data_IF_140139027631
#
_entry.id   IF_140139027631
#
_cell.length_a   1.000
_cell.length_b   1.000
_cell.length_c   1.000
_cell.angle_alpha   90.00
_cell.angle_beta   90.00
_cell.angle_gamma   90.00
#
_symmetry.space_group_name_H-M   'P 1'
#
loop_
_entity.id
_entity.type
_entity.pdbx_description
1 polymer ?
#
# COMPACT_ATOMS: atom_id res chain seq x y z
N UNK A 1 -4.60 -13.84 9.03
CA UNK A 1 -4.72 -12.96 7.68
C UNK A 1 -3.76 -13.16 6.88
N UNK A 2 -2.39 -12.42 6.90
CA UNK A 2 -1.57 -12.27 6.20
C UNK A 2 -1.24 -13.52 5.13
N UNK A 3 -0.94 -14.68 6.27
CA UNK A 3 -0.30 -15.65 5.71
C UNK A 3 -1.59 -16.56 5.19
N UNK A 4 -2.89 -16.38 5.61
CA UNK A 4 -3.77 -17.34 5.18
C UNK A 4 -4.16 -16.60 3.45
N UNK A 5 -3.80 -15.03 3.08
CA UNK A 5 -4.04 -14.58 1.89
C UNK A 5 -2.92 -15.35 0.86
N UNK A 6 -1.60 -15.74 1.63
CA UNK A 6 -0.34 -15.80 0.79
C UNK A 6 -1.03 -17.56 0.16
N UNK A 7 -1.96 -18.20 1.33
CA UNK A 7 -1.95 -19.69 1.43
C UNK A 7 -3.41 -19.73 0.29
N UNK A 8 -4.39 -18.96 0.25
CA UNK A 8 -5.56 -18.42 -0.81
C UNK A 8 -4.97 -18.78 -2.17
N UNK A 9 -3.98 -18.29 -2.81
CA UNK A 9 -3.60 -17.75 -3.95
C UNK A 9 -2.06 -19.06 -4.33
N UNK A 10 -1.57 -19.87 -3.31
CA UNK A 10 -0.38 -20.86 -3.31
C UNK A 10 -0.60 -22.26 -2.85
N UNK A 11 -1.76 -22.45 -1.86
CA UNK A 11 -1.99 -23.86 -1.99
C UNK A 11 -2.74 -24.36 -3.02
N UNK A 12 -2.85 -25.85 -2.96
CA UNK A 12 -3.15 -26.79 -3.67
C UNK A 12 -4.44 -27.55 -2.30
N UNK A 13 -5.74 -27.16 -2.08
CA UNK A 13 -6.28 -27.55 -1.37
C UNK A 13 -7.23 -28.22 -1.99
N UNK A 14 -7.38 -29.67 -1.49
CA UNK A 14 -8.34 -30.69 -1.65
C UNK A 14 -9.82 -30.37 -1.67
N UNK A 15 -10.42 -29.86 -0.91
CA UNK A 15 -11.55 -29.35 -0.73
C UNK A 15 -11.32 -27.70 -0.17
N UNK A 16 -12.02 -26.89 -1.50
CA UNK A 16 -12.30 -25.73 -1.32
C UNK A 16 -13.55 -25.21 -0.48
N UNK A 17 -14.00 -25.80 -0.62
CA UNK A 17 -15.64 -25.78 0.17
C UNK A 17 -15.46 -25.51 1.60
N UNK A 18 -14.80 -26.46 2.29
CA UNK A 18 -14.24 -26.82 3.34
C UNK A 18 -13.28 -25.50 4.03
N UNK A 19 -12.56 -24.43 2.96
CA UNK A 19 -11.98 -23.35 3.07
C UNK A 19 -12.64 -22.56 3.30
N UNK A 20 -14.16 -22.28 2.67
CA UNK A 20 -14.69 -21.02 2.39
C UNK A 20 -15.48 -21.60 3.82
N UNK A 21 -16.23 -22.69 4.28
CA UNK A 21 -16.79 -22.56 5.64
C UNK A 21 -16.03 -22.17 7.19
N UNK A 22 -14.58 -22.26 6.49
CA UNK A 22 -14.05 -21.27 7.98
C UNK A 22 -13.84 -20.04 7.55
N UNK A 23 -13.56 -19.67 6.11
CA UNK A 23 -14.33 -18.06 6.19
C UNK A 23 -15.54 -17.86 6.65
N UNK A 24 -16.59 -17.94 6.53
CA UNK A 24 -17.79 -18.32 7.31
C UNK A 24 -17.67 -17.61 8.55
N UNK A 25 -16.84 -18.74 9.49
CA UNK A 25 -16.52 -18.78 10.44
C UNK A 25 -15.81 -17.55 11.13
N UNK A 26 -14.82 -17.03 10.33
CA UNK A 26 -14.34 -15.92 10.79
C UNK A 26 -15.46 -14.16 10.44
N UNK A 27 -16.12 -14.44 9.07
CA UNK A 27 -17.31 -13.80 9.03
C UNK A 27 -17.91 -13.19 10.60
N UNK A 28 -18.48 -14.88 11.33
CA UNK A 28 -19.34 -14.50 12.16
C UNK A 28 -18.86 -14.21 13.63
N UNK A 29 -17.94 -14.41 13.38
CA UNK A 29 -16.57 -13.43 14.49
C UNK A 29 -16.79 -12.37 14.38
N UNK A 30 -16.43 -11.91 12.95
CA UNK A 30 -16.04 -10.66 13.26
C UNK A 30 -16.92 -9.59 13.11
N UNK A 31 -18.12 -10.28 12.05
CA UNK A 31 -19.37 -9.49 12.03
C UNK A 31 -19.91 -8.54 13.37
N UNK A 32 -20.39 -9.06 14.79
CA UNK A 32 -20.92 -8.27 15.63
C UNK A 32 -20.01 -7.40 16.05
N UNK A 33 -18.53 -7.72 15.44
CA UNK A 33 -17.43 -6.40 15.68
C UNK A 33 -17.34 -5.25 14.88
N UNK A 34 -18.68 -5.34 14.21
CA UNK A 34 -18.29 -4.03 13.09
C UNK A 34 -18.46 -2.72 13.31
N UNK A 35 -17.38 -1.78 13.24
CA UNK A 35 -17.63 -0.63 13.70
C UNK A 35 -18.18 0.65 12.10
N UNK A 36 -18.35 1.89 12.90
CA UNK A 36 -18.40 3.24 11.99
C UNK A 36 -17.37 3.06 11.32
N UNK A 37 -17.52 4.12 10.21
CA UNK A 37 -16.31 4.30 9.17
C UNK A 37 -15.63 5.29 10.09
N UNK A 38 -14.06 4.78 9.97
CA UNK A 38 -13.16 5.53 10.62
C UNK A 38 -12.28 4.76 11.76
N UNK A 39 -12.82 4.00 12.72
CA UNK A 39 -12.56 3.40 13.70
C UNK A 39 -11.88 2.10 13.35
N UNK A 40 -12.43 1.05 12.21
CA UNK A 40 -11.47 0.10 11.73
C UNK A 40 -10.22 0.01 11.71
N UNK A 41 -9.22 -0.89 11.87
CA UNK A 41 -8.04 -0.80 11.82
C UNK A 41 -7.53 -0.20 10.56
N UNK A 42 -8.14 -0.50 9.27
CA UNK A 42 -7.22 -0.74 7.74
C UNK A 42 -6.81 0.69 7.55
N UNK A 43 -5.67 0.95 6.97
CA UNK A 43 -5.04 2.51 6.88
C UNK A 43 -4.87 3.51 8.00
N UNK A 44 -5.40 3.32 9.31
CA UNK A 44 -5.32 4.15 10.23
C UNK A 44 -4.55 3.54 11.66
N UNK A 45 -3.95 2.10 11.71
CA UNK A 45 -3.22 1.85 12.86
C UNK A 45 -1.41 1.68 12.17
N UNK A 46 -0.63 2.84 12.70
CA UNK A 46 0.53 2.71 12.16
C UNK A 46 1.36 1.72 12.36
N UNK A 47 1.00 1.18 13.55
CA UNK A 47 1.98 0.05 14.52
C UNK A 47 1.91 -1.15 13.63
N UNK A 48 0.65 -1.21 13.07
CA UNK A 48 0.71 -2.80 12.07
C UNK A 48 1.14 -2.49 10.86
N UNK A 49 1.47 -3.41 9.89
CA UNK A 49 1.84 -3.82 8.62
C UNK A 49 0.15 -3.42 7.64
N UNK A 50 1.39 -2.57 6.82
CA UNK A 50 -0.03 -2.01 6.27
C UNK A 50 -1.08 -0.89 6.53
N UNK A 51 -0.61 -0.33 7.86
CA UNK A 51 -1.40 0.43 8.73
C UNK A 51 -2.68 -0.11 8.93
N UNK A 52 -2.41 -1.99 9.04
CA UNK A 52 -3.73 -2.49 9.62
C UNK A 52 -4.43 -2.81 8.59
N UNK A 53 -4.31 -2.47 7.07
CA UNK A 53 -5.08 -3.28 5.58
C UNK A 53 -4.36 -4.50 5.14
N UNK A 54 -5.45 -5.32 5.37
CA UNK A 54 -4.81 -6.60 4.53
C UNK A 54 -4.51 -6.57 3.13
N UNK A 55 -5.61 -5.58 2.60
CA UNK A 55 -5.69 -5.64 1.20
C UNK A 55 -3.92 -4.73 0.53
N UNK A 56 -3.55 -3.80 1.25
CA UNK A 56 -2.39 -2.95 1.02
C UNK A 56 -1.21 -4.08 1.45
N UNK A 57 -0.05 -4.33 0.53
CA UNK A 57 1.36 -5.29 0.59
C UNK A 57 1.47 -4.68 2.04
N UNK A 58 2.28 -5.52 2.51
CA UNK A 58 2.79 -4.86 4.23
C UNK A 58 4.16 -4.06 4.16
N UNK A 59 3.79 -2.88 4.84
CA UNK A 59 4.56 -1.78 4.66
C UNK A 59 4.58 -1.50 6.02
N UNK A 60 6.31 -0.55 6.26
CA UNK A 60 6.47 -0.28 7.28
C UNK A 60 7.19 1.36 7.29
N UNK A 61 6.69 2.40 7.91
CA UNK A 61 7.45 3.27 8.12
C UNK A 61 8.86 3.50 8.56
N UNK A 62 10.00 3.92 7.80
CA UNK A 62 11.59 3.84 8.59
C UNK A 62 12.07 5.23 8.87
N UNK A 63 11.31 5.97 7.47
CA UNK A 63 11.73 7.58 8.47
C UNK A 63 10.48 8.55 8.12
N UNK A 64 9.86 9.29 8.33
CA UNK A 64 9.05 10.00 8.34
C UNK A 64 9.64 11.54 8.95
N UNK A 65 9.30 12.44 7.74
CA UNK A 65 9.70 13.86 7.49
C UNK A 65 9.09 14.79 6.59
N UNK A 66 8.85 15.90 6.62
CA UNK A 66 8.70 16.77 5.80
C UNK A 66 9.58 16.90 4.17
N UNK A 67 10.84 16.66 4.68
CA UNK A 67 11.98 16.72 3.37
C UNK A 67 11.22 15.17 2.66
N UNK A 68 11.28 13.79 3.33
CA UNK A 68 10.61 12.96 3.04
C UNK A 68 10.46 11.65 3.64
N UNK A 69 9.74 10.71 3.04
CA UNK A 69 9.58 9.49 4.10
C UNK A 69 10.05 8.19 3.11
N UNK A 70 11.01 7.13 4.02
CA UNK A 70 11.13 6.44 3.49
C UNK A 70 10.30 5.14 4.09
N UNK A 71 9.90 3.98 3.65
CA UNK A 71 9.50 2.60 3.91
C UNK A 71 9.82 1.76 3.51
N UNK A 72 9.79 0.91 4.43
CA UNK A 72 9.87 -0.76 3.94
C UNK A 72 8.98 -1.73 3.36
N UNK A 73 8.91 -2.18 2.26
CA UNK A 73 7.54 -2.98 1.99
C UNK A 73 8.08 -4.50 1.38
N UNK A 74 7.94 -5.64 1.54
CA UNK A 74 7.70 -6.79 1.50
C UNK A 74 6.77 -7.77 0.74
N UNK A 75 6.72 -7.90 -0.65
CA UNK A 75 5.79 -8.36 -1.31
C UNK A 75 6.01 -9.71 -1.24
N UNK A 76 4.78 -10.65 -1.09
CA UNK A 76 4.81 -11.89 -1.25
C UNK A 76 3.43 -12.70 -1.99
N UNK A 77 3.86 -14.20 -1.77
CA UNK A 77 2.94 -14.91 -3.06
C UNK A 77 1.48 -14.07 -3.15
N UNK A 78 0.66 -13.66 -2.38
CA UNK A 78 -0.27 -12.74 -2.85
C UNK A 78 -0.30 -11.62 -3.77
N UNK A 79 0.77 -11.37 -3.85
CA UNK A 79 1.27 -9.89 -5.08
C UNK A 79 1.33 -10.21 -6.12
N UNK A 80 1.66 -11.60 -6.23
CA UNK A 80 2.25 -11.92 -7.34
C UNK A 80 1.18 -11.68 -8.77
N UNK A 81 1.98 -11.25 -9.97
CA UNK A 81 1.13 -11.05 -11.23
C UNK A 81 1.24 -12.21 -11.98
N UNK A 82 2.49 -12.48 -12.67
CA UNK A 82 2.73 -13.50 -13.75
C UNK A 82 4.49 -13.72 -13.75
N UNK A 83 4.77 -14.92 -14.04
CA UNK A 83 6.31 -15.30 -13.79
C UNK A 83 7.02 -14.88 -12.55
N UNK A 84 6.05 -15.21 -11.51
CA UNK A 84 6.85 -15.03 -10.38
C UNK A 84 6.97 -13.53 -9.22
N UNK A 85 6.83 -12.81 -10.39
CA UNK A 85 7.01 -11.12 -10.38
C UNK A 85 6.10 -10.50 -9.10
N UNK A 86 6.04 -9.37 -8.99
CA UNK A 86 5.55 -8.37 -7.97
C UNK A 86 4.09 -8.26 -9.70
N UNK A 87 2.50 -8.04 -9.29
CA UNK A 87 2.01 -7.49 -9.81
C UNK A 87 2.16 -6.32 -10.28
N UNK A 88 2.65 -5.66 -11.63
CA UNK A 88 2.48 -4.06 -11.43
C UNK A 88 1.46 -3.03 -10.86
N UNK A 89 0.39 -3.63 -10.77
CA UNK A 89 -0.96 -2.73 -10.57
C UNK A 89 -0.47 -3.10 -8.31
N UNK A 90 0.07 -3.46 -7.96
CA UNK A 90 0.51 -3.76 -6.19
C UNK A 90 1.78 -2.62 -6.57
N UNK A 91 2.16 -2.37 -7.11
CA UNK A 91 3.50 -1.50 -7.18
C UNK A 91 2.69 -0.32 -7.11
N UNK A 92 2.33 -0.15 -8.13
CA UNK A 92 0.98 0.89 -7.98
C UNK A 92 0.48 1.24 -6.97
N UNK A 93 -0.29 0.59 -6.71
CA UNK A 93 -1.24 0.62 -5.19
C UNK A 93 -0.34 1.22 -4.16
N UNK A 94 0.88 0.93 -3.64
CA UNK A 94 1.92 1.17 -2.80
C UNK A 94 2.17 2.69 -2.88
N UNK A 95 2.59 2.93 -3.95
CA UNK A 95 3.10 4.66 -4.81
C UNK A 95 1.70 5.21 -4.57
N UNK A 96 0.50 5.03 -4.51
CA UNK A 96 -0.77 6.06 -4.51
C UNK A 96 -0.70 5.86 -2.44
N UNK A 97 -0.63 5.21 -2.04
CA UNK A 97 -0.49 4.71 -0.57
C UNK A 97 1.26 5.66 -0.09
N UNK A 98 2.03 5.44 -0.67
CA UNK A 98 2.94 6.41 -0.65
C UNK A 98 2.65 8.20 -0.93
N UNK A 99 1.79 8.46 -1.83
CA UNK A 99 1.06 9.87 -2.32
C UNK A 99 0.05 10.45 -0.69
N UNK A 100 -0.52 9.99 -0.45
CA UNK A 100 -1.01 9.94 0.85
C UNK A 100 -0.10 9.85 2.11
N UNK A 101 1.22 9.37 2.48
CA UNK A 101 1.96 9.59 3.25
C UNK A 101 2.64 10.72 3.51
N UNK A 102 2.91 11.40 2.08
CA UNK A 102 3.77 12.31 1.82
C UNK A 102 2.67 13.85 2.21
N UNK A 103 1.13 13.46 1.82
CA UNK A 103 0.39 14.52 2.34
C UNK A 103 0.45 14.82 4.15
N UNK A 104 0.05 13.20 4.61
CA UNK A 104 0.00 13.44 6.33
C UNK A 104 1.92 14.43 6.61
N UNK A 105 2.77 13.53 5.71
CA UNK A 105 4.20 13.96 6.31
C UNK A 105 4.65 15.66 6.11
N UNK A 106 3.82 16.63 5.40
CA UNK A 106 4.10 17.69 4.94
C UNK A 106 2.95 18.73 5.55
N UNK A 107 1.91 17.85 7.23
CA UNK A 107 0.74 18.90 7.33
C UNK A 107 -0.05 19.18 6.13
N UNK A 108 -0.62 18.28 5.20
CA UNK A 108 -1.28 19.18 4.42
C UNK A 108 -2.36 18.62 4.64
N UNK A 109 -3.74 19.22 4.44
CA UNK A 109 -4.93 19.25 4.65
C UNK A 109 -5.42 17.88 3.55
N UNK A 110 -6.69 16.78 4.08
CA UNK A 110 -6.88 15.63 3.14
C UNK A 110 -6.71 16.09 2.01
N UNK A 111 -6.54 15.44 1.17
CA UNK A 111 -6.30 15.23 -0.28
C UNK A 111 -6.81 13.87 -1.31
N UNK A 112 -6.83 13.88 -2.32
CA UNK A 112 -7.38 13.02 -3.43
C UNK A 112 -6.15 13.00 -4.77
N UNK A 113 -5.80 11.92 -4.69
CA UNK A 113 -4.99 11.40 -5.73
C UNK A 113 -5.86 11.94 -7.27
N UNK A 114 -5.58 12.88 -7.97
CA UNK A 114 -5.44 13.19 -9.44
C UNK A 114 -5.29 12.68 -10.66
N UNK A 115 -3.48 12.22 -10.14
CA UNK A 115 -3.63 11.33 -11.27
C UNK A 115 -2.01 10.59 -10.90
N UNK A 116 -2.12 9.45 -11.02
CA UNK A 116 -0.50 8.51 -10.72
C UNK A 116 0.03 7.89 -12.11
N UNK A 117 1.22 8.30 -12.55
CA UNK A 117 1.98 8.03 -13.51
C UNK A 117 2.82 7.18 -12.75
N UNK A 118 2.75 5.63 -13.12
CA UNK A 118 4.51 4.76 -12.77
C UNK A 118 5.46 4.36 -14.01
N UNK A 119 6.54 4.53 -14.23
CA UNK A 119 7.20 3.95 -14.73
C UNK A 119 8.04 2.87 -14.21
N UNK A 120 7.94 1.20 -14.53
CA UNK A 120 8.34 0.01 -14.32
C UNK A 120 9.98 0.06 -15.13
N UNK A 121 10.81 0.08 -14.09
CA UNK A 121 12.37 0.10 -14.66
C UNK A 121 12.65 -1.08 -14.62
N UNK A 122 12.74 -1.95 -13.40
CA UNK A 122 13.20 -2.96 -13.40
C UNK A 122 12.29 -4.18 -12.59
N UNK A 123 12.00 -5.41 -13.04
CA UNK A 123 11.00 -5.97 -12.34
C UNK A 123 11.13 -6.53 -11.00
N UNK A 124 9.99 -6.09 -10.17
CA UNK A 124 10.19 -5.92 -8.68
C UNK A 124 9.72 -7.48 -7.92
N UNK A 125 10.45 -8.15 -7.55
CA UNK A 125 10.59 -9.13 -6.92
C UNK A 125 9.90 -9.27 -5.78
N UNK A 126 9.05 -11.04 -5.85
CA UNK A 126 8.68 -10.94 -4.67
C UNK A 126 9.71 -11.18 -3.50
N UNK A 127 9.35 -11.58 -2.15
CA UNK A 127 10.39 -11.80 -0.86
C UNK A 127 11.68 -11.80 -0.71
N UNK A 128 11.53 -10.15 -1.09
CA UNK A 128 12.55 -9.59 -0.91
C UNK A 128 12.55 -7.83 0.03
N UNK A 129 12.94 -7.42 0.84
CA UNK A 129 13.46 -6.45 1.52
C UNK A 129 13.22 -5.11 0.40
N UNK A 130 12.36 -4.17 0.06
CA UNK A 130 12.00 -3.15 -0.71
C UNK A 130 12.13 -1.96 -0.05
N UNK A 131 12.53 -1.35 -0.13
CA UNK A 131 12.56 0.59 0.17
C UNK A 131 12.03 1.18 -0.75
N UNK A 132 11.05 1.70 -0.43
CA UNK A 132 9.98 3.13 -1.41
C UNK A 132 10.31 4.29 -0.86
N UNK A 133 10.82 5.35 -1.25
CA UNK A 133 10.80 6.39 -1.01
C UNK A 133 10.25 7.89 -1.66
N UNK A 134 9.91 8.25 -0.87
CA UNK A 134 8.88 9.70 -1.53
C UNK A 134 9.00 10.68 -1.00
N UNK A 135 8.67 12.32 -1.74
CA UNK A 135 8.52 12.93 -1.37
C UNK A 135 7.89 14.21 -2.03
N UNK A 136 7.55 15.34 -1.30
CA UNK A 136 6.12 16.21 -2.43
C UNK A 136 7.61 17.16 -3.03
N UNK A 137 7.43 17.38 -4.22
CA UNK A 137 8.06 18.06 -5.69
C UNK A 137 7.97 19.39 -5.38
N UNK A 138 6.76 19.55 -5.34
CA UNK A 138 6.13 21.22 -5.88
C UNK A 138 5.00 21.27 -5.30
N UNK A 139 4.32 22.28 -4.55
CA UNK A 139 3.45 22.59 -4.01
C UNK A 139 2.74 23.59 -4.54
N UNK A 140 1.73 24.09 -4.94
CA UNK A 140 0.67 24.97 -5.86
C UNK A 140 -0.80 25.42 -5.36
N UNK A 141 -0.95 26.11 -4.89
CA UNK A 141 -1.99 26.23 -3.94
C UNK A 141 -2.94 24.91 -2.81
N UNK A 142 -3.80 24.26 -4.09
CA UNK A 142 -4.50 23.17 -3.74
C UNK A 142 -3.60 22.02 -4.32
N UNK A 143 -2.83 22.07 -5.12
CA UNK A 143 -2.04 20.88 -5.92
C UNK A 143 -1.06 20.65 -5.19
N UNK A 144 -0.55 18.77 -4.70
CA UNK A 144 0.98 18.75 -4.26
C UNK A 144 1.42 17.63 -5.21
N UNK A 145 2.59 17.77 -5.96
CA UNK A 145 3.19 16.81 -6.77
C UNK A 145 3.85 16.09 -5.77
N UNK A 146 3.57 14.91 -6.05
CA UNK A 146 4.42 13.93 -4.98
C UNK A 146 5.43 12.96 -6.05
N UNK A 147 6.71 12.59 -5.81
CA UNK A 147 7.53 11.77 -6.72
C UNK A 147 8.23 10.96 -5.65
N UNK A 148 8.55 9.33 -6.25
CA UNK A 148 8.29 7.88 -5.17
C UNK A 148 9.62 7.58 -6.10
N UNK A 149 10.27 6.45 -5.63
CA UNK A 149 10.98 5.39 -5.91
C UNK A 149 10.87 4.20 -5.23
N UNK A 150 10.73 3.09 -6.14
CA UNK A 150 11.17 1.80 -5.15
C UNK A 150 12.67 1.39 -5.56
N UNK A 151 13.71 0.88 -4.77
CA UNK A 151 14.57 0.00 -4.89
C UNK A 151 14.88 -1.11 -4.12
N UNK A 152 15.63 -1.83 -5.15
CA UNK A 152 16.24 -3.25 -4.19
C UNK A 152 16.88 -3.12 -3.00
N UNK A 153 17.95 -3.74 -2.38
CA UNK A 153 18.81 -3.73 -1.45
C UNK A 153 20.04 -3.21 -2.00
N UNK A 154 20.30 -3.69 -3.07
CA UNK A 154 21.39 -3.05 -3.79
C UNK A 154 21.34 -1.85 -4.10
N UNK A 155 20.06 -1.25 -4.08
CA UNK A 155 19.86 0.39 -4.44
C UNK A 155 19.60 0.16 -6.18
N UNK A 156 19.28 -0.96 -6.84
CA UNK A 156 18.77 -1.32 -8.01
C UNK A 156 17.12 -0.27 -7.65
N UNK A 157 16.92 0.67 -9.16
CA UNK A 157 15.80 1.41 -9.49
C UNK A 157 14.53 0.13 -9.94
N UNK A 158 13.55 -0.16 -9.19
CA UNK A 158 12.66 -1.00 -9.64
C UNK A 158 11.39 -0.38 -10.22
N UNK A 159 10.78 1.07 -9.41
CA UNK A 159 10.02 1.49 -10.26
C UNK A 159 10.12 2.98 -9.69
N UNK A 160 9.47 3.99 -10.56
CA UNK A 160 9.59 5.14 -10.05
C UNK A 160 8.09 5.90 -10.41
N UNK A 161 7.85 6.79 -9.96
CA UNK A 161 6.10 7.40 -9.80
C UNK A 161 6.41 8.92 -9.71
N UNK A 162 5.44 9.78 -10.29
CA UNK A 162 4.95 11.21 -10.53
C UNK A 162 3.16 11.11 -10.04
N UNK A 163 2.79 11.44 -9.11
CA UNK A 163 1.37 11.76 -8.71
C UNK A 163 1.36 13.16 -8.36
N UNK A 164 -0.16 13.49 -8.40
CA UNK A 164 -0.63 15.00 -7.92
C UNK A 164 -1.90 14.50 -7.00
N UNK A 165 -1.65 15.08 -6.00
CA UNK A 165 -2.81 15.28 -4.91
C UNK A 165 -3.54 16.57 -4.92
N UNK A 166 -4.12 16.85 -4.68
CA UNK A 166 -5.46 17.68 -4.48
C UNK A 166 -6.39 17.37 -3.16
N UNK A 167 -6.15 19.07 -2.27
CA UNK A 167 -6.73 19.36 -1.58
C UNK A 167 -8.08 19.73 -1.61
N UNK A 168 -8.75 18.86 -0.75
CA UNK A 168 -10.31 18.79 -1.01
C UNK A 168 -10.93 20.23 -0.17
N UNK A 169 -12.25 20.77 -1.45
CA UNK A 169 -12.81 21.61 -0.73
C UNK A 169 -13.66 20.95 0.27
N UNK A 170 -13.88 22.17 0.92
CA UNK A 170 -14.81 22.11 2.30
C UNK A 170 -16.07 20.99 2.01
N UNK A 171 -16.62 20.20 2.87
CA UNK A 171 -17.45 19.57 2.43
C UNK A 171 -17.45 18.16 1.48
N UNK A 172 -16.62 18.03 0.49
CA UNK A 172 -15.97 17.00 -0.16
C UNK A 172 -15.62 15.35 0.36
N UNK A 173 -16.14 14.38 0.07
CA UNK A 173 -15.45 13.21 0.91
C UNK A 173 -13.56 12.86 0.78
#
# INVERSE_FOLDING_TARGET
>A
MRRAQDLAVGADAPDWNAAAERVEELIDYLAPHQQPGGMAPAGRVATLPGAGSVLMPPWRIRTFSPEGVDVGVRYSRFHVGGNNAVHGGMVAMMFDVMCGIIIHSINRPISRTAFLHVDYRNVTPIDVDLTMRGRASKVEGRKTFVNAELTDPNGTLLAEANGLMVELLPGQP
#
